data_IF_879197803277
#
_entry.id   IF_879197803277
#
_cell.length_a   1.000
_cell.length_b   1.000
_cell.length_c   1.000
_cell.angle_alpha   90.00
_cell.angle_beta   90.00
_cell.angle_gamma   90.00
#
_symmetry.space_group_name_H-M   'P 1'
#
loop_
_entity.id
_entity.type
_entity.pdbx_description
1 polymer ?
#
# COMPACT_ATOMS: atom_id res chain seq x y z
N UNK A 1 13.21 1.49 -13.80
CA UNK A 1 13.18 3.05 -12.72
C UNK A 1 12.94 2.53 -11.81
N UNK A 2 13.55 2.36 -10.61
CA UNK A 2 13.13 1.94 -9.31
C UNK A 2 13.12 3.10 -7.86
N UNK A 3 11.64 3.55 -7.16
CA UNK A 3 11.53 4.02 -6.38
C UNK A 3 11.77 3.84 -5.00
N UNK A 4 12.00 4.96 -4.17
CA UNK A 4 12.02 4.86 -2.74
C UNK A 4 11.11 5.65 -1.91
N UNK A 5 10.33 4.84 -1.19
CA UNK A 5 9.69 5.51 -0.68
C UNK A 5 10.32 5.71 1.47
N UNK A 6 10.59 6.95 1.47
CA UNK A 6 11.72 7.36 2.32
C UNK A 6 10.84 6.79 3.67
N UNK A 7 10.20 6.07 3.95
CA UNK A 7 9.65 5.25 5.17
C UNK A 7 8.84 4.74 5.06
N UNK A 8 8.03 3.84 6.07
CA UNK A 8 6.83 3.49 5.70
C UNK A 8 5.67 3.59 7.42
N UNK A 9 4.83 3.52 7.50
CA UNK A 9 4.02 4.06 8.80
C UNK A 9 4.23 2.78 9.95
N UNK A 10 4.03 3.17 10.88
CA UNK A 10 4.32 2.61 12.29
C UNK A 10 3.97 1.24 12.37
N UNK A 11 2.48 1.06 12.04
CA UNK A 11 1.69 0.08 11.98
C UNK A 11 1.63 -0.64 10.72
N UNK A 12 2.23 -0.31 9.11
CA UNK A 12 2.49 -0.92 8.81
C UNK A 12 4.14 -1.97 8.62
N UNK A 13 4.82 -1.12 9.13
CA UNK A 13 6.24 -1.62 9.54
C UNK A 13 6.28 -2.90 11.21
N UNK A 14 5.16 -2.78 11.70
CA UNK A 14 4.68 -3.50 13.26
C UNK A 14 3.85 -5.10 12.41
N UNK A 15 2.92 -4.66 11.39
CA UNK A 15 2.21 -5.95 10.41
C UNK A 15 3.61 -6.49 9.64
N UNK A 16 4.79 -6.05 8.88
CA UNK A 16 5.85 -6.80 8.21
C UNK A 16 6.48 -7.05 9.34
N UNK A 17 7.15 -6.80 9.96
CA UNK A 17 7.67 -8.08 11.11
C UNK A 17 7.04 -8.75 11.86
N UNK A 18 5.82 -8.68 11.85
CA UNK A 18 5.04 -9.70 12.11
C UNK A 18 4.72 -11.12 10.98
N UNK A 19 5.32 -10.28 9.74
CA UNK A 19 4.68 -11.46 8.64
C UNK A 19 6.16 -11.58 8.42
N UNK A 20 7.17 -11.57 8.61
CA UNK A 20 8.80 -11.46 8.09
C UNK A 20 9.40 -12.90 8.95
N UNK A 21 8.70 -12.75 10.71
CA UNK A 21 8.52 -13.94 11.86
C UNK A 21 7.86 -14.87 11.14
N UNK A 22 6.81 -14.82 10.51
CA UNK A 22 6.13 -16.38 9.79
C UNK A 22 5.86 -16.58 8.68
N UNK A 23 6.70 -15.72 7.66
CA UNK A 23 7.34 -16.48 6.17
C UNK A 23 8.07 -17.46 6.05
N UNK A 24 9.09 -18.07 7.18
CA UNK A 24 9.60 -18.83 7.23
C UNK A 24 8.88 -20.17 7.44
N UNK A 25 7.78 -19.93 8.15
CA UNK A 25 6.71 -21.27 8.10
C UNK A 25 5.82 -21.59 6.88
N UNK A 26 5.73 -20.59 5.83
CA UNK A 26 5.32 -20.61 4.34
C UNK A 26 5.98 -21.67 3.30
N UNK A 27 7.48 -21.17 3.94
CA UNK A 27 8.41 -21.17 2.55
C UNK A 27 8.47 -23.27 2.46
N UNK A 28 8.35 -24.39 1.69
CA UNK A 28 9.12 -25.70 1.78
C UNK A 28 10.20 -25.64 1.98
N UNK A 29 10.69 -27.00 2.35
CA UNK A 29 11.86 -27.35 3.20
C UNK A 29 12.88 -27.43 1.78
N UNK A 30 14.09 -26.31 1.43
CA UNK A 30 15.01 -25.92 0.49
C UNK A 30 14.69 -25.30 -0.69
N UNK A 31 13.65 -24.15 -0.24
CA UNK A 31 13.04 -23.14 -0.74
C UNK A 31 13.93 -22.13 -1.18
N UNK A 32 14.35 -21.46 -2.22
CA UNK A 32 15.13 -21.08 -2.62
C UNK A 32 14.46 -19.30 -3.11
N UNK A 33 13.13 -19.18 -2.50
CA UNK A 33 11.90 -18.41 -3.06
C UNK A 33 12.16 -16.53 -2.07
N UNK A 34 12.68 -15.97 -2.69
CA UNK A 34 12.74 -14.32 -2.26
C UNK A 34 11.27 -13.74 -2.14
N UNK A 35 10.43 -13.46 -2.81
CA UNK A 35 9.27 -13.00 -2.37
C UNK A 35 8.89 -12.81 -1.44
N UNK A 36 8.51 -11.27 -1.11
CA UNK A 36 8.26 -10.74 0.04
C UNK A 36 6.84 -11.49 0.31
N UNK A 37 6.08 -11.45 -0.34
CA UNK A 37 4.51 -11.97 -0.51
C UNK A 37 4.40 -13.20 -0.66
N UNK A 38 4.25 -14.33 0.13
CA UNK A 38 3.97 -15.68 -0.42
C UNK A 38 2.74 -16.06 -0.87
N UNK A 39 2.01 -16.78 -1.48
CA UNK A 39 0.98 -17.82 -1.33
C UNK A 39 0.97 -18.83 -0.20
N UNK A 40 -0.35 -19.70 -0.23
CA UNK A 40 -0.39 -20.66 0.43
C UNK A 40 0.76 -21.55 0.56
N UNK A 41 1.04 -21.69 -1.07
CA UNK A 41 2.53 -22.66 -1.31
C UNK A 41 3.51 -22.50 -1.46
N UNK A 42 3.39 -21.46 -0.82
CA UNK A 42 5.21 -21.06 -0.75
C UNK A 42 5.71 -20.43 -1.89
N UNK A 43 5.24 -19.69 -2.72
CA UNK A 43 5.25 -18.92 -3.99
C UNK A 43 5.27 -17.68 -4.04
N UNK A 44 5.65 -16.96 -4.79
CA UNK A 44 5.63 -15.78 -5.08
C UNK A 44 3.88 -15.44 -5.30
N UNK A 45 3.46 -14.30 -4.31
CA UNK A 45 1.66 -14.01 -4.04
C UNK A 45 1.56 -13.53 -5.79
N UNK A 46 0.84 -13.95 -6.79
CA UNK A 46 -0.06 -13.69 -7.85
C UNK A 46 -0.14 -11.91 -7.45
N UNK A 47 -0.91 -11.12 -7.98
CA UNK A 47 -1.68 -9.69 -8.00
C UNK A 47 -3.01 -10.49 -8.24
N UNK A 48 -3.48 -11.27 -8.74
CA UNK A 48 -4.73 -11.54 -9.03
C UNK A 48 -5.09 -11.99 -7.51
N UNK A 49 -4.38 -12.59 -6.68
CA UNK A 49 -4.38 -13.66 -5.86
C UNK A 49 -4.13 -12.29 -4.34
N UNK A 50 -3.17 -11.44 -4.77
CA UNK A 50 -3.66 -10.58 -3.65
C UNK A 50 -5.11 -9.13 -3.72
N UNK A 51 -5.14 -9.05 -4.87
CA UNK A 51 -6.73 -8.80 -5.12
C UNK A 51 -7.74 -9.50 -4.33
N UNK A 52 -7.50 -10.64 -4.75
CA UNK A 52 -8.97 -11.62 -4.34
C UNK A 52 -8.73 -11.37 -2.23
N UNK A 53 -7.37 -11.61 -1.63
CA UNK A 53 -7.27 -11.36 -0.59
C UNK A 53 -8.03 -10.18 -0.23
N UNK A 54 -7.53 -8.77 -0.95
CA UNK A 54 -8.37 -7.43 -0.01
C UNK A 54 -9.51 -7.73 -0.61
N UNK A 55 -10.32 -7.66 -1.67
CA UNK A 55 -11.63 -8.26 -2.04
C UNK A 55 -12.51 -9.11 -0.71
N UNK A 56 -12.11 -10.30 -0.47
CA UNK A 56 -12.46 -11.09 0.82
C UNK A 56 -12.21 -10.08 2.37
N UNK A 57 -11.36 -9.61 2.34
CA UNK A 57 -11.02 -8.66 3.95
C UNK A 57 -12.40 -7.76 3.80
N UNK A 58 -12.54 -6.97 2.56
CA UNK A 58 -13.89 -6.22 2.88
C UNK A 58 -15.40 -6.54 3.04
N UNK A 59 -14.96 -7.46 2.37
CA UNK A 59 -16.44 -8.33 2.65
C UNK A 59 -16.33 -8.86 3.77
N UNK A 60 -15.50 -9.35 4.51
CA UNK A 60 -15.65 -9.78 5.98
C UNK A 60 -15.88 -8.90 6.78
N UNK A 61 -15.12 -7.63 6.58
CA UNK A 61 -15.17 -6.12 7.26
C UNK A 61 -16.91 -5.86 6.79
N UNK A 62 -17.39 -6.44 5.89
CA UNK A 62 -19.20 -5.54 5.46
C UNK A 62 -18.98 -4.21 4.71
N UNK A 63 -17.33 -3.96 4.40
CA UNK A 63 -17.28 -2.50 3.18
C UNK A 63 -18.22 -2.62 1.78
N UNK A 64 -18.63 -1.57 1.95
CA UNK A 64 -20.07 -1.97 0.19
C UNK A 64 -18.56 -1.04 -0.80
N UNK A 65 -19.28 -1.10 -1.72
CA UNK A 65 -18.74 -0.79 -3.20
C UNK A 65 -18.29 1.13 -2.69
N UNK A 66 -17.14 1.25 -3.57
CA UNK A 66 -17.02 2.64 -3.56
C UNK A 66 -18.31 3.49 -4.09
N UNK A 67 -17.51 4.92 -4.57
CA UNK A 67 -18.56 5.95 -4.33
C UNK A 67 -18.77 5.73 -6.23
N UNK A 68 -17.80 5.17 -7.19
CA UNK A 68 -18.07 4.85 -8.33
C UNK A 68 -19.14 3.66 -8.90
N UNK A 69 -19.48 2.37 -7.83
CA UNK A 69 -20.06 1.74 -7.98
C UNK A 69 -18.70 0.56 -8.25
N UNK A 70 -17.68 0.91 -7.84
CA UNK A 70 -16.68 -0.40 -7.93
C UNK A 70 -16.68 -1.09 -7.27
N UNK A 71 -16.58 -2.67 -6.76
CA UNK A 71 -16.22 -3.39 -5.33
C UNK A 71 -14.92 -3.14 -4.78
N UNK A 72 -14.66 -3.20 -3.26
CA UNK A 72 -13.69 -2.88 -2.48
C UNK A 72 -12.54 -3.56 -3.26
N UNK A 73 -11.52 -3.12 -3.18
CA UNK A 73 -10.46 -3.90 -3.98
C UNK A 73 -9.31 -2.86 -3.53
N UNK A 74 -8.01 -2.80 -3.96
CA UNK A 74 -6.76 -2.34 -3.70
C UNK A 74 -6.42 -1.16 -4.37
N UNK A 75 -7.51 -0.68 -5.39
CA UNK A 75 -7.48 0.87 -5.88
C UNK A 75 -8.15 1.72 -4.76
N UNK A 76 -9.09 0.63 -4.32
CA UNK A 76 -10.04 1.89 -3.06
C UNK A 76 -9.38 1.87 -2.01
N UNK A 77 -8.17 1.52 -1.20
CA UNK A 77 -7.44 1.60 -0.08
C UNK A 77 -6.50 2.63 -0.54
N UNK A 78 -5.81 2.49 -1.90
CA UNK A 78 -5.09 3.54 -2.56
C UNK A 78 -5.71 5.28 -2.51
N UNK A 79 -6.67 4.82 -3.13
CA UNK A 79 -7.96 6.35 -3.16
C UNK A 79 -8.43 6.43 -1.67
N UNK A 80 -8.41 6.10 -0.77
CA UNK A 80 -8.49 6.24 1.11
C UNK A 80 -7.06 6.52 1.37
N UNK A 81 -6.37 6.52 0.66
CA UNK A 81 -4.77 6.74 1.43
C UNK A 81 -4.19 8.47 1.01
N UNK A 82 -4.94 8.51 -0.58
CA UNK A 82 -5.01 9.79 -1.18
C UNK A 82 -5.49 10.85 -0.71
N UNK A 83 -7.00 10.43 -0.31
CA UNK A 83 -7.78 11.17 0.46
C UNK A 83 -7.69 11.66 1.77
N UNK A 84 -7.40 10.70 2.94
CA UNK A 84 -6.58 10.81 3.85
C UNK A 84 -5.27 11.94 3.94
N UNK A 85 -4.59 11.65 3.28
CA UNK A 85 -3.51 12.72 3.04
C UNK A 85 -4.23 13.96 2.34
N UNK A 86 -5.01 14.36 1.63
CA UNK A 86 -5.56 15.38 1.24
C UNK A 86 -5.97 16.18 1.99
N UNK A 87 -7.02 15.26 3.05
CA UNK A 87 -8.02 15.75 4.16
C UNK A 87 -6.85 16.31 5.57
N UNK A 88 -5.75 15.83 5.92
CA UNK A 88 -4.32 15.92 6.20
C UNK A 88 -3.92 17.36 6.11
N UNK A 89 -4.06 17.85 4.91
CA UNK A 89 -3.28 18.90 4.79
C UNK A 89 -2.26 18.83 3.38
N UNK A 90 -1.71 17.88 2.92
CA UNK A 90 -0.60 17.12 2.10
C UNK A 90 -0.90 18.19 1.18
N UNK A 91 -0.18 18.23 0.28
CA UNK A 91 0.28 19.10 -1.14
C UNK A 91 -0.14 17.87 -2.16
N UNK A 92 -0.54 18.39 -3.55
CA UNK A 92 -0.30 17.42 -4.58
C UNK A 92 0.51 16.37 -4.69
N UNK A 93 1.75 17.02 -5.28
CA UNK A 93 3.31 16.56 -5.10
C UNK A 93 3.62 15.50 -4.37
N UNK A 94 3.11 15.65 -2.65
CA UNK A 94 3.82 14.80 -1.73
C UNK A 94 2.68 13.73 -1.51
N UNK A 95 1.50 14.07 -2.20
CA UNK A 95 0.63 12.66 -2.22
C UNK A 95 0.67 11.81 -3.29
N UNK A 96 1.02 12.39 -4.65
CA UNK A 96 1.54 11.43 -5.97
C UNK A 96 2.85 11.05 -5.38
N UNK A 97 3.81 11.47 -4.93
CA UNK A 97 5.11 11.19 -3.89
C UNK A 97 4.59 9.45 -3.48
N UNK A 98 3.81 9.64 -2.32
CA UNK A 98 3.30 8.60 -1.76
C UNK A 98 2.80 7.36 -2.37
N UNK A 99 1.72 7.60 -3.43
CA UNK A 99 1.09 6.66 -4.01
C UNK A 99 2.32 6.30 -5.10
N UNK A 100 2.89 7.10 -6.55
CA UNK A 100 3.68 7.01 -7.13
C UNK A 100 2.58 6.97 -8.23
N UNK A 101 4.12 7.90 -9.37
CA UNK A 101 3.27 8.24 -10.74
C UNK A 101 3.70 7.08 -12.06
N UNK A 102 2.15 5.70 -11.82
CA UNK A 102 1.71 5.81 -13.17
C UNK A 102 1.06 6.26 -14.10
N UNK A 103 0.12 7.14 -13.79
CA UNK A 103 0.10 7.92 -14.58
C UNK A 103 -1.09 9.28 -13.78
N UNK A 104 -0.17 10.31 -13.63
CA UNK A 104 -1.08 11.87 -13.19
C UNK A 104 0.21 12.37 -14.09
N UNK A 105 0.20 12.48 -15.39
CA UNK A 105 0.75 13.61 -16.53
C UNK A 105 0.16 14.99 -16.64
N UNK A 106 0.11 16.14 -15.65
CA UNK A 106 0.00 17.39 -15.23
C UNK A 106 1.14 17.52 -15.99
N UNK A 107 1.70 17.78 -16.71
CA UNK A 107 3.20 18.23 -17.12
C UNK A 107 2.60 19.96 -16.91
N UNK A 108 3.82 20.18 -16.01
CA UNK A 108 4.32 21.51 -15.85
C UNK A 108 3.36 22.62 -15.30
N UNK A 109 3.72 22.51 -13.53
CA UNK A 109 3.88 23.31 -12.48
C UNK A 109 4.42 23.24 -11.25
N UNK A 110 4.40 21.93 -10.96
CA UNK A 110 4.79 21.74 -9.29
C UNK A 110 6.30 20.76 -9.25
N UNK A 111 6.57 21.40 -8.16
CA UNK A 111 8.38 21.18 -7.46
C UNK A 111 7.58 19.80 -6.80
N UNK A 112 8.79 18.89 -7.07
CA UNK A 112 8.74 17.80 -6.54
C UNK A 112 8.93 17.75 -4.84
N UNK A 113 7.87 17.16 -4.51
CA UNK A 113 7.62 16.92 -2.74
C UNK A 113 9.36 16.54 -2.43
N UNK A 114 9.86 16.63 -1.46
CA UNK A 114 11.04 16.05 -0.64
C UNK A 114 10.60 14.99 -0.45
N UNK A 115 11.96 13.95 -0.15
CA UNK A 115 12.03 12.70 0.89
C UNK A 115 11.26 12.88 2.32
N UNK A 116 11.97 14.14 3.09
CA UNK A 116 11.40 14.53 3.99
C UNK A 116 10.24 14.59 4.53
N UNK A 117 9.34 15.57 3.56
CA UNK A 117 7.72 15.50 3.37
C UNK A 117 6.90 14.31 2.91
N UNK A 118 7.57 13.54 2.02
CA UNK A 118 6.98 12.44 1.67
C UNK A 118 7.18 11.38 3.69
N UNK A 119 8.04 11.08 3.66
CA UNK A 119 8.15 10.18 4.64
C UNK A 119 7.15 10.89 5.84
N UNK A 120 7.31 12.29 6.21
CA UNK A 120 6.19 13.08 7.39
C UNK A 120 5.20 12.54 6.85
N UNK A 121 4.64 13.13 5.72
CA UNK A 121 2.95 12.30 5.77
C UNK A 121 2.93 11.06 6.17
N UNK A 122 3.50 10.09 5.35
CA UNK A 122 3.71 8.35 5.85
C UNK A 122 3.33 8.53 7.42
N UNK A 123 3.84 8.80 8.26
CA UNK A 123 3.90 8.94 9.55
C UNK A 123 3.32 9.38 10.43
N UNK A 124 2.43 10.74 9.69
CA UNK A 124 1.38 11.12 10.51
C UNK A 124 0.15 10.76 10.32
N UNK A 125 0.02 9.36 9.12
CA UNK A 125 -1.49 8.88 8.91
C UNK A 125 -2.13 9.12 9.73
N UNK A 126 -3.29 9.31 10.29
CA UNK A 126 -4.51 8.60 11.63
C UNK A 126 -4.83 6.97 10.48
N UNK A 127 -4.10 6.21 11.58
CA UNK A 127 -5.31 4.83 11.07
C UNK A 127 -6.10 4.88 12.40
N UNK A 128 -7.14 5.21 13.09
CA UNK A 128 -8.09 4.81 13.85
C UNK A 128 -8.04 3.36 13.94
N UNK A 129 -7.51 2.92 15.19
CA UNK A 129 -7.82 1.70 14.98
C UNK A 129 -8.22 1.02 16.21
#
# INVERSE_FOLDING_TARGET
MYREIPGLHRTARDALDTWLDQRPRWLPNGSTETALFLSRRGKRLSDRAARDIVTALGHDARLGPDDHGEPFGPHTLRHTLATSLREQGYDLPTIASVLGHSSIEVTGRYTLASAAETAQALEHLTIET
#
